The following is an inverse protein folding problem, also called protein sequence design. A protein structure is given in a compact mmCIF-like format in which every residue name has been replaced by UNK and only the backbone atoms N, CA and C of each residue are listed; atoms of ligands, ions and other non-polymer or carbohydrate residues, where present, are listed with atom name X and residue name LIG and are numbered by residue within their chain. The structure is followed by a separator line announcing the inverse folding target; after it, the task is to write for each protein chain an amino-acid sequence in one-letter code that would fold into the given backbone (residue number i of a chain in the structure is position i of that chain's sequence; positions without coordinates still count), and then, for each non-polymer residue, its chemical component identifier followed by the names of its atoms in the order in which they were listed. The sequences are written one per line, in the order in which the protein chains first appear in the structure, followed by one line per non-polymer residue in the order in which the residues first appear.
data_IF_886132910050
#
_entry.id   IF_886132910050
#
_cell.length_a   1.000
_cell.length_b   1.000
_cell.length_c   1.000
_cell.angle_alpha   90.00
_cell.angle_beta   90.00
_cell.angle_gamma   90.00
#
_symmetry.space_group_name_H-M   'P 1'
#
loop_
_entity.id
_entity.type
_entity.pdbx_description
1 polymer ?
#
# COMPACT_ATOMS: atom_id res chain seq x y z
N UNK A 1 -2.25 -20.07 4.60
CA UNK A 1 -1.53 -19.09 3.43
C UNK A 1 0.19 -18.45 4.00
N UNK A 2 0.76 -18.41 3.33
CA UNK A 2 1.95 -17.43 3.14
C UNK A 2 2.55 -16.96 3.98
N UNK A 3 3.33 -17.62 5.09
CA UNK A 3 3.96 -16.16 5.71
C UNK A 3 5.41 -16.10 5.61
N UNK A 4 6.03 -14.95 4.98
CA UNK A 4 7.37 -14.82 4.59
C UNK A 4 7.90 -13.35 4.35
N UNK A 5 9.08 -13.40 5.69
CA UNK A 5 9.59 -11.99 5.43
C UNK A 5 10.46 -11.69 4.65
N UNK A 6 11.05 -10.49 4.60
CA UNK A 6 12.64 -10.15 4.14
C UNK A 6 12.69 -10.35 2.52
N UNK A 7 11.23 -9.82 1.99
CA UNK A 7 11.18 -10.79 0.45
C UNK A 7 12.40 -10.00 -0.57
N UNK A 8 13.18 -10.58 -0.58
CA UNK A 8 14.72 -10.01 -1.76
C UNK A 8 14.33 -10.93 -3.29
N UNK A 9 13.91 -11.76 -2.98
CA UNK A 9 13.68 -12.66 -4.19
C UNK A 9 12.27 -12.64 -4.89
N UNK A 10 11.84 -12.11 -6.25
CA UNK A 10 10.62 -12.20 -6.64
C UNK A 10 10.32 -13.37 -6.92
N UNK A 11 8.60 -14.03 -5.98
CA UNK A 11 7.64 -15.26 -6.19
C UNK A 11 7.55 -15.08 -7.90
N UNK A 12 7.25 -16.20 -8.40
CA UNK A 12 6.25 -16.54 -9.56
C UNK A 12 4.61 -15.64 -9.59
N UNK A 13 4.38 -15.06 -10.28
CA UNK A 13 3.07 -14.14 -10.27
C UNK A 13 3.22 -12.52 -9.98
N UNK A 14 4.76 -12.83 -8.91
CA UNK A 14 5.12 -10.94 -8.91
C UNK A 14 5.74 -10.08 -9.90
N UNK A 15 5.30 -8.74 -10.42
CA UNK A 15 5.57 -8.32 -11.46
C UNK A 15 6.19 -6.52 -10.88
N UNK A 16 7.39 -6.20 -10.40
CA UNK A 16 7.35 -4.45 -10.08
C UNK A 16 7.57 -3.74 -11.07
N UNK A 17 7.49 -2.58 -11.07
CA UNK A 17 6.77 -1.51 -11.49
C UNK A 17 5.96 -1.80 -12.50
N UNK A 18 4.62 -2.34 -12.90
CA UNK A 18 3.35 -2.27 -13.46
C UNK A 18 3.22 -0.89 -13.42
N UNK A 19 2.80 -0.82 -15.07
CA UNK A 19 2.07 0.23 -15.87
C UNK A 19 0.69 0.14 -16.36
N UNK A 20 0.61 -0.58 -16.37
CA UNK A 20 -1.17 -1.18 -16.71
C UNK A 20 -1.68 -1.94 -14.98
N UNK A 21 -1.87 -0.50 -14.25
CA UNK A 21 -2.47 -0.76 -12.89
C UNK A 21 -4.22 0.02 -13.05
N UNK A 22 -4.55 0.97 -13.20
CA UNK A 22 -5.48 1.88 -13.11
C UNK A 22 -6.66 1.35 -14.20
N UNK A 23 -7.84 1.63 -14.02
CA UNK A 23 -8.45 2.02 -15.75
C UNK A 23 -8.60 2.73 -16.12
N UNK A 24 -8.97 2.81 -17.52
CA UNK A 24 -8.30 4.06 -18.35
C UNK A 24 -9.51 5.05 -18.27
N UNK A 25 -10.58 5.00 -17.35
CA UNK A 25 -11.39 6.27 -17.03
C UNK A 25 -10.66 7.04 -15.49
N UNK A 26 -10.11 5.84 -14.90
CA UNK A 26 -9.34 6.59 -13.72
C UNK A 26 -7.53 6.83 -13.51
N UNK A 27 -7.21 7.11 -15.24
CA UNK A 27 -5.67 6.76 -15.21
C UNK A 27 -4.41 7.97 -14.02
N UNK A 28 -6.01 9.84 -13.78
CA UNK A 28 -5.46 10.06 -13.39
C UNK A 28 -4.85 9.40 -11.78
N UNK A 29 -5.20 8.82 -11.39
CA UNK A 29 -4.52 8.23 -10.23
C UNK A 29 -2.83 7.65 -10.16
N UNK A 30 -2.58 8.01 -11.72
CA UNK A 30 -0.69 7.74 -11.76
C UNK A 30 -0.36 8.99 -11.06
N UNK A 31 -0.63 10.29 -10.96
CA UNK A 31 -0.32 11.43 -10.62
C UNK A 31 -0.47 11.55 -9.14
N UNK A 32 -1.12 10.31 -8.50
CA UNK A 32 -1.24 10.83 -7.05
C UNK A 32 -0.65 9.28 -6.31
N UNK A 33 -0.36 8.00 -7.00
CA UNK A 33 0.07 6.98 -6.20
C UNK A 33 1.06 6.03 -7.24
N UNK A 34 2.06 5.77 -6.94
CA UNK A 34 3.29 4.86 -7.87
C UNK A 34 2.96 3.13 -7.22
N UNK A 35 3.13 2.59 -8.52
CA UNK A 35 2.19 1.38 -8.41
C UNK A 35 3.71 0.63 -8.41
N UNK A 36 3.78 -0.30 -6.82
CA UNK A 36 5.09 -1.18 -6.46
C UNK A 36 5.26 -1.90 -7.37
N UNK A 37 4.09 -3.02 -7.01
CA UNK A 37 4.45 -4.82 -7.13
C UNK A 37 2.87 -4.93 -7.43
N UNK A 38 3.18 -5.86 -8.19
CA UNK A 38 1.67 -6.96 -8.56
C UNK A 38 2.18 -7.77 -8.23
N UNK A 39 0.73 -8.73 -7.20
CA UNK A 39 0.94 -9.54 -6.41
C UNK A 39 -0.35 -10.41 -7.03
N UNK A 40 0.20 -11.70 -7.70
CA UNK A 40 -1.04 -12.72 -7.90
C UNK A 40 -1.31 -13.47 -6.24
N UNK A 41 -2.59 -13.02 -6.05
CA UNK A 41 -2.78 -13.36 -4.80
C UNK A 41 -3.42 -15.11 -4.88
N UNK A 42 -3.02 -16.27 -5.66
CA UNK A 42 -3.04 -17.41 -6.00
C UNK A 42 -1.69 -17.32 -5.13
N UNK A 43 -0.57 -17.04 -5.07
CA UNK A 43 0.62 -16.89 -4.03
C UNK A 43 0.54 -17.09 -2.42
N UNK A 44 -1.04 -16.13 -2.30
CA UNK A 44 -1.06 -16.98 -0.90
C UNK A 44 -2.37 -17.34 -0.42
N UNK A 45 -3.64 -17.93 -1.72
CA UNK A 45 -4.23 -18.71 -1.90
C UNK A 45 -4.70 -19.09 -2.98
N UNK A 46 -4.11 -20.16 -2.90
CA UNK A 46 -4.63 -20.90 -4.14
C UNK A 46 -6.33 -20.68 -5.28
N UNK A 47 -6.90 -20.75 -4.41
CA UNK A 47 -8.15 -20.65 -5.04
C UNK A 47 -8.27 -19.14 -5.62
N UNK A 48 -7.40 -18.15 -5.75
CA UNK A 48 -7.07 -16.75 -5.95
C UNK A 48 -6.67 -16.60 -7.15
N UNK A 49 -5.94 -17.85 -7.78
CA UNK A 49 -4.88 -17.94 -9.03
C UNK A 49 -5.44 -16.87 -9.92
N UNK A 50 -4.60 -15.71 -10.63
CA UNK A 50 -5.13 -15.02 -11.55
C UNK A 50 -5.82 -13.82 -11.12
N UNK A 51 -5.81 -13.67 -10.02
CA UNK A 51 -6.34 -12.22 -9.41
C UNK A 51 -4.87 -11.83 -8.98
N UNK A 52 -4.66 -10.17 -9.19
CA UNK A 52 -3.58 -9.79 -9.08
C UNK A 52 -4.23 -8.31 -8.89
N UNK A 53 -3.81 -8.22 -7.70
CA UNK A 53 -4.06 -6.69 -6.73
C UNK A 53 -2.02 -6.37 -6.79
N UNK A 54 -2.23 -4.90 -6.63
CA UNK A 54 -1.09 -3.93 -6.90
C UNK A 54 -0.70 -3.30 -5.70
N UNK A 55 0.40 -3.25 -4.98
CA UNK A 55 1.18 -2.70 -4.08
C UNK A 55 1.27 -0.89 -4.40
N UNK A 56 0.18 -0.24 -3.75
CA UNK A 56 1.07 1.32 -4.02
C UNK A 56 1.24 2.10 -3.01
N UNK A 57 1.79 2.96 -3.55
CA UNK A 57 2.96 3.85 -2.49
C UNK A 57 1.90 5.75 -2.80
N UNK A 58 1.71 6.02 -1.80
CA UNK A 58 1.28 7.50 -2.12
C UNK A 58 2.52 8.64 -2.23
N UNK A 59 1.84 9.63 -3.44
CA UNK A 59 2.80 10.77 -3.10
C UNK A 59 2.70 11.31 -2.35
N UNK A 60 1.82 11.81 -1.99
CA UNK A 60 1.47 13.14 -1.16
C UNK A 60 0.45 12.19 0.38
N UNK A 61 0.44 12.92 1.31
CA UNK A 61 1.23 14.35 1.69
C UNK A 61 2.67 14.20 2.19
N UNK A 62 3.20 15.90 1.66
CA UNK A 62 4.68 15.83 2.18
C UNK A 62 4.74 15.64 3.46
N UNK A 63 3.48 16.42 4.21
CA UNK A 63 3.39 16.33 6.04
C UNK A 63 2.22 15.65 6.62
N UNK A 64 2.09 15.04 7.39
CA UNK A 64 0.66 14.28 8.02
C UNK A 64 0.35 13.02 6.98
N UNK A 65 -1.01 12.55 6.82
CA UNK A 65 -2.07 11.43 6.70
C UNK A 65 -2.43 11.80 5.17
N UNK A 66 -2.45 10.82 4.47
CA UNK A 66 -3.10 10.99 3.08
C UNK A 66 -4.68 11.07 3.40
N UNK A 67 -5.30 11.77 2.46
CA UNK A 67 -6.70 12.39 2.99
C UNK A 67 -6.57 13.02 4.05
N UNK A 68 -6.10 13.66 5.07
CA UNK A 68 -5.85 14.08 6.51
C UNK A 68 -6.80 15.69 6.21
N UNK A 69 -6.40 16.07 5.29
CA UNK A 69 -6.89 17.86 4.27
C UNK A 69 -7.93 17.62 3.81
N UNK A 70 -8.33 16.91 3.38
CA UNK A 70 -9.62 16.56 2.41
C UNK A 70 -10.68 15.85 2.88
N UNK A 71 -11.18 16.01 4.38
CA UNK A 71 -12.16 15.25 4.83
C UNK A 71 -13.48 15.92 4.09
N UNK A 72 -13.66 16.67 3.83
CA UNK A 72 -15.12 16.68 2.66
C UNK A 72 -15.03 16.41 1.98
N UNK A 73 -14.15 15.48 1.11
CA UNK A 73 -14.13 14.31 0.13
C UNK A 73 -14.25 13.17 0.30
N UNK A 74 -13.76 12.95 1.36
CA UNK A 74 -14.12 11.66 2.02
C UNK A 74 -15.56 10.64 1.77
N UNK A 75 -15.32 9.73 2.07
CA UNK A 75 -16.97 8.42 1.49
C UNK A 75 -16.87 7.25 2.52
N UNK A 76 -17.83 6.71 2.04
CA UNK A 76 -17.72 5.27 2.81
C UNK A 76 -16.56 4.31 2.70
N UNK A 77 -15.52 4.51 1.79
CA UNK A 77 -14.51 3.63 1.21
C UNK A 77 -13.17 4.56 1.68
N UNK A 78 -13.41 6.06 1.76
CA UNK A 78 -11.59 6.74 2.37
C UNK A 78 -11.72 7.24 2.97
N UNK A 79 -10.97 7.58 4.00
CA UNK A 79 -11.16 8.73 4.78
C UNK A 79 -9.14 8.78 5.49
N UNK A 80 -9.33 9.82 6.31
CA UNK A 80 -7.86 9.87 7.17
C UNK A 80 -6.77 8.63 6.95
N UNK A 81 -5.33 8.50 6.26
CA UNK A 81 -4.80 7.25 6.33
C UNK A 81 -5.47 6.17 5.62
N UNK A 82 -6.51 6.45 4.91
CA UNK A 82 -7.15 5.14 4.33
C UNK A 82 -7.79 4.88 2.58
N UNK A 83 -7.34 4.40 1.96
CA UNK A 83 -8.14 4.17 0.85
C UNK A 83 -8.43 2.95 0.34
N UNK A 84 -9.36 2.70 -0.57
CA UNK A 84 -9.86 1.31 -0.74
C UNK A 84 -9.94 1.30 -2.25
N UNK A 85 -9.92 0.62 -2.93
CA UNK A 85 -10.14 0.14 -4.67
C UNK A 85 -11.05 -1.36 -4.94
N UNK A 86 -11.79 -1.56 -5.47
CA UNK A 86 -11.90 -2.43 -6.00
C UNK A 86 -10.84 -3.01 -7.25
N UNK A 87 -10.79 -4.31 -6.80
CA UNK A 87 -10.08 -5.23 -7.62
C UNK A 87 -10.96 -5.82 -8.98
N UNK A 88 -11.21 -5.24 -10.34
CA UNK A 88 -11.80 -5.39 -11.46
C UNK A 88 -12.07 -6.72 -11.72
N UNK A 89 -12.24 -6.81 -12.36
CA UNK A 89 -12.45 -8.56 -13.39
C UNK A 89 -10.99 -8.63 -14.38
N UNK A 90 -10.84 -7.83 -14.92
CA UNK A 90 -9.44 -7.39 -15.62
C UNK A 90 -7.97 -6.86 -14.71
N UNK A 91 -8.09 -7.06 -13.50
CA UNK A 91 -6.97 -6.88 -12.27
C UNK A 91 -6.69 -5.33 -12.49
N UNK A 92 -7.62 -4.74 -12.85
CA UNK A 92 -7.37 -2.90 -12.80
C UNK A 92 -7.97 -2.67 -11.06
N UNK A 93 -7.53 -1.24 -10.54
CA UNK A 93 -7.40 -1.21 -9.59
C UNK A 93 -8.52 0.20 -9.55
N UNK A 94 -9.25 -0.45 -9.13
CA UNK A 94 -10.86 0.78 -9.17
C UNK A 94 -10.75 1.60 -8.22
N UNK A 95 -10.16 2.60 -7.72
CA UNK A 95 -10.79 3.71 -6.79
C UNK A 95 -11.96 3.78 -6.63
N UNK A 96 -12.59 3.48 -5.35
CA UNK A 96 -13.59 3.84 -4.69
C UNK A 96 -13.70 5.19 -3.99
N UNK A 97 -12.42 6.13 -3.88
CA UNK A 97 -12.99 7.42 -3.83
C UNK A 97 -13.20 8.47 -5.24
N UNK A 98 -12.95 9.50 -4.79
CA UNK A 98 -13.14 10.66 -5.66
C UNK A 98 -11.89 11.41 -6.18
N UNK A 99 -11.40 11.84 -7.27
CA UNK A 99 -10.23 12.57 -7.18
C UNK A 99 -10.02 13.84 -6.16
N UNK A 100 -10.95 13.95 -6.09
CA UNK A 100 -10.60 15.12 -4.96
C UNK A 100 -9.99 14.80 -3.34
N UNK A 101 -10.31 13.84 -3.45
CA UNK A 101 -9.19 12.75 -1.98
C UNK A 101 -8.17 13.19 -1.87
N UNK A 102 -7.83 13.47 -2.83
CA UNK A 102 -5.89 13.96 -3.07
C UNK A 102 -5.67 15.12 -3.50
N UNK A 103 -5.02 15.84 -2.94
CA UNK A 103 -4.73 17.15 -2.97
C UNK A 103 -3.94 17.83 -4.31
N UNK A 104 -3.63 16.77 -4.98
CA UNK A 104 -3.17 17.35 -6.57
C UNK A 104 -2.65 18.74 -6.58
N UNK A 105 -2.95 18.97 -7.69
CA UNK A 105 -2.21 20.42 -8.67
C UNK A 105 -2.48 21.56 -7.54
N UNK A 106 -3.62 21.39 -6.41
CA UNK A 106 -3.89 22.08 -5.74
C UNK A 106 -2.32 22.58 -4.71
N UNK A 107 -1.50 21.88 -4.62
CA UNK A 107 -0.06 21.21 -4.17
C UNK A 107 0.33 23.00 -4.30
N UNK A 108 0.24 24.07 -3.75
CA UNK A 108 1.08 25.56 -4.12
C UNK A 108 2.27 25.52 -3.08
N UNK A 109 2.43 24.50 -2.08
CA UNK A 109 3.55 24.64 -1.19
C UNK A 109 4.94 24.23 -1.90
N UNK A 110 6.02 24.86 -1.80
CA UNK A 110 7.27 24.47 -2.26
C UNK A 110 7.93 23.06 -1.64
N UNK A 111 7.71 22.99 -0.45
CA UNK A 111 8.44 21.75 -0.08
C UNK A 111 7.82 20.20 -0.42
N UNK A 112 6.40 20.64 -0.69
CA UNK A 112 5.66 19.46 -0.91
C UNK A 112 5.87 19.32 -2.27
N UNK A 113 6.11 20.29 -3.27
CA UNK A 113 6.21 19.71 -4.59
C UNK A 113 7.18 19.62 -4.89
N UNK A 114 8.97 19.91 -4.25
CA UNK A 114 10.20 19.11 -3.98
C UNK A 114 9.98 17.87 -3.81
N UNK A 115 9.00 17.17 -2.68
CA UNK A 115 8.81 15.79 -2.37
C UNK A 115 8.22 15.55 -3.55
N UNK A 116 7.36 15.69 -4.08
CA UNK A 116 6.43 15.23 -5.04
C UNK A 116 7.65 14.89 -6.31
N UNK A 117 8.38 16.01 -7.11
CA UNK A 117 9.40 15.62 -7.70
C UNK A 117 10.34 14.52 -6.93
N UNK A 118 10.84 14.48 -6.17
CA UNK A 118 12.17 13.15 -5.44
C UNK A 118 11.18 12.27 -5.68
N UNK A 119 10.39 11.79 -4.95
CA UNK A 119 9.50 10.54 -5.02
C UNK A 119 9.48 9.92 -6.36
N UNK A 120 9.06 10.69 -7.63
CA UNK A 120 8.88 10.46 -8.49
C UNK A 120 10.47 10.41 -9.10
N UNK A 121 11.31 10.90 -9.01
CA UNK A 121 12.37 11.00 -9.40
C UNK A 121 13.43 9.32 -8.92
N UNK A 122 13.14 8.97 -7.76
CA UNK A 122 13.89 8.23 -6.67
C UNK A 122 12.94 6.66 -7.14
N UNK A 123 11.62 6.67 -7.52
CA UNK A 123 11.11 5.39 -7.89
C UNK A 123 11.66 5.59 -9.53
N UNK A 124 11.55 6.50 -10.15
CA UNK A 124 12.24 6.19 -11.74
C UNK A 124 13.71 5.23 -11.33
N UNK A 125 14.45 6.12 -10.33
CA UNK A 125 15.70 5.47 -10.36
C UNK A 125 15.70 4.36 -10.26
N UNK A 126 14.76 3.55 -9.45
CA UNK A 126 14.78 2.45 -8.51
C UNK A 126 14.36 1.55 -9.71
N UNK A 127 13.28 1.71 -10.18
CA UNK A 127 13.18 0.86 -11.22
C UNK A 127 13.99 0.83 -12.74
N UNK A 128 14.75 2.28 -13.01
CA UNK A 128 16.18 1.65 -13.97
C UNK A 128 16.83 0.68 -13.29
N UNK A 129 17.41 0.83 -12.46
CA UNK A 129 18.51 0.44 -11.54
C UNK A 129 17.92 -1.29 -11.53
N UNK A 130 16.42 -1.29 -11.15
CA UNK A 130 15.85 -3.02 -10.83
C UNK A 130 15.89 -3.40 -12.58
N UNK A 131 15.73 -2.83 -13.78
CA UNK A 131 15.77 -3.11 -15.38
C UNK A 131 17.47 -3.35 -15.87
N UNK A 132 18.29 -3.17 -14.95
CA UNK A 132 19.34 -3.39 -15.46
C UNK A 132 20.07 -4.56 -14.71
N UNK A 133 19.70 -4.60 -13.20
CA UNK A 133 20.13 -5.54 -12.12
C UNK A 133 19.14 -6.76 -11.67
N UNK A 134 17.89 -6.65 -12.11
CA UNK A 134 17.30 -7.55 -11.63
C UNK A 134 16.61 -7.41 -9.88
N UNK A 135 17.43 -6.37 -9.08
CA UNK A 135 17.00 -6.34 -7.77
C UNK A 135 16.61 -5.03 -7.48
N UNK A 136 15.95 -4.53 -6.40
CA UNK A 136 15.10 -3.57 -6.23
C UNK A 136 16.43 -2.59 -5.18
N UNK A 137 16.40 -1.40 -5.45
CA UNK A 137 17.22 -0.51 -4.96
C UNK A 137 16.43 0.91 -4.35
N UNK A 138 16.90 1.09 -3.44
CA UNK A 138 16.01 2.62 -2.85
C UNK A 138 17.66 3.55 -3.06
N UNK A 139 16.49 4.82 -3.55
CA UNK A 139 17.58 6.17 -3.16
C UNK A 139 17.26 7.31 -2.69
N UNK A 140 17.60 6.78 -1.01
CA UNK A 140 17.07 7.52 0.04
C UNK A 140 17.54 9.46 0.10
N UNK A 141 16.23 9.96 0.54
CA UNK A 141 17.09 11.49 0.38
C UNK A 141 17.77 11.74 1.05
N UNK A 142 18.31 10.95 2.31
CA UNK A 142 19.22 11.28 3.28
C UNK A 142 20.23 10.76 2.92
N UNK A 143 20.36 9.47 1.80
CA UNK A 143 21.55 8.73 1.37
C UNK A 143 22.81 9.97 0.74
N UNK A 144 23.80 9.68 -0.43
CA UNK A 144 25.09 10.38 -0.84
C UNK A 144 24.52 9.75 -2.40
N UNK A 145 22.95 9.57 -2.64
CA UNK A 145 22.87 9.59 -3.77
C UNK A 145 23.04 8.37 -4.40
N UNK A 146 23.40 7.32 -3.80
CA UNK A 146 24.25 5.95 -4.34
C UNK A 146 22.47 5.15 -4.51
N UNK A 147 23.04 4.11 -4.94
CA UNK A 147 22.15 2.63 -4.83
C UNK A 147 22.05 2.20 -3.24
N UNK A 148 21.21 1.85 -2.70
CA UNK A 148 21.36 0.33 -1.68
C UNK A 148 20.08 -0.68 -2.20
N UNK A 149 20.81 -2.03 -2.34
CA UNK A 149 19.78 -3.02 -2.26
C UNK A 149 18.52 -3.09 -1.04
N UNK A 150 17.33 -3.30 -1.44
CA UNK A 150 16.25 -3.26 -0.24
C UNK A 150 15.73 -4.71 -0.75
N UNK A 151 14.56 -5.28 0.32
CA UNK A 151 14.01 -6.06 -0.31
C UNK A 151 12.36 -5.90 -0.77
N UNK A 152 11.84 -6.19 -1.56
CA UNK A 152 10.91 -5.57 -2.18
C UNK A 152 9.78 -5.99 -1.14
N UNK A 153 9.26 -6.58 -0.56
CA UNK A 153 8.37 -6.80 0.53
C UNK A 153 8.70 -6.90 2.03
N UNK A 154 8.33 -6.25 2.92
CA UNK A 154 9.32 -6.43 4.31
C UNK A 154 8.12 -8.12 5.13
N UNK A 155 6.94 -7.64 4.64
CA UNK A 155 6.07 -8.75 5.04
C UNK A 155 5.37 -9.08 3.75
N UNK A 156 5.36 -10.45 3.29
CA UNK A 156 4.24 -11.34 2.69
C UNK A 156 3.07 -12.54 2.82
N UNK A 157 1.75 -12.21 3.19
CA UNK A 157 0.59 -13.08 4.32
C UNK A 157 0.87 -12.76 5.60
N UNK A 158 0.57 -13.82 5.71
CA UNK A 158 0.61 -13.62 7.57
C UNK A 158 -0.61 -12.97 8.42
N UNK A 159 -0.72 -13.07 9.87
CA UNK A 159 -1.67 -12.30 10.60
C UNK A 159 -1.33 -11.48 9.79
N UNK A 160 -3.02 -10.30 10.13
CA UNK A 160 -3.07 -8.75 10.34
C UNK A 160 -2.69 -8.62 12.10
N UNK A 161 -1.50 -7.74 11.84
CA UNK A 161 -0.49 -7.22 13.72
C UNK A 161 -1.64 -5.72 14.07
N UNK A 162 -1.54 -5.24 15.07
CA UNK A 162 -1.41 -4.17 15.47
C UNK A 162 0.13 -3.36 15.21
N UNK A 163 -0.26 -1.90 14.55
CA UNK A 163 0.66 -1.18 14.02
C UNK A 163 -0.33 0.37 14.67
N UNK A 164 0.38 1.10 14.53
CA UNK A 164 0.04 2.37 14.57
C UNK A 164 -1.30 3.16 13.38
N UNK A 165 -1.23 2.86 12.59
CA UNK A 165 -1.83 2.92 11.44
C UNK A 165 -3.53 2.11 11.53
N UNK A 166 -4.11 1.11 12.82
CA UNK A 166 -4.79 0.77 13.39
C UNK A 166 -5.62 2.61 14.31
N UNK A 167 -4.57 3.19 14.91
CA UNK A 167 -5.20 4.29 15.60
C UNK A 167 -5.46 5.15 15.34
N UNK A 168 -4.21 5.70 13.83
CA UNK A 168 -3.84 6.89 13.79
C UNK A 168 -5.46 7.97 13.00
N UNK A 169 -6.02 7.13 12.36
CA UNK A 169 -7.50 7.47 12.12
C UNK A 169 -8.77 6.79 12.63
N UNK A 170 -10.00 6.59 11.85
CA UNK A 170 -10.73 6.44 12.51
C UNK A 170 -11.21 5.37 10.61
N UNK A 171 -11.27 4.37 10.93
CA UNK A 171 -11.26 3.50 9.70
C UNK A 171 -13.34 4.11 8.79
N UNK A 172 -13.02 4.11 7.30
CA UNK A 172 -13.88 4.18 6.60
C UNK A 172 -14.99 3.28 6.58
N UNK A 173 -16.90 4.16 6.77
CA UNK A 173 -17.87 3.57 7.46
C UNK A 173 -17.96 2.16 6.54
N UNK A 174 -17.20 2.55 5.50
CA UNK A 174 -17.73 0.33 4.81
C UNK A 174 -17.14 -0.58 5.46
N UNK A 175 -16.56 -0.48 6.41
CA UNK A 175 -15.27 -1.24 7.03
C UNK A 175 -15.68 -1.30 8.39
N UNK A 176 -15.40 -2.68 9.52
CA UNK A 176 -15.23 -2.24 10.60
C UNK A 176 -13.98 -2.86 11.21
N UNK A 177 -13.30 -2.45 12.04
CA UNK A 177 -12.27 -2.57 12.80
C UNK A 177 -12.05 -2.77 14.13
N UNK A 178 -11.64 -4.04 14.36
CA UNK A 178 -11.82 -4.64 15.69
C UNK A 178 -10.03 -5.37 15.74
N UNK A 179 -10.33 -6.31 17.29
CA UNK A 179 -9.13 -6.63 18.04
C UNK A 179 -10.03 -8.00 18.45
N UNK A 180 -8.69 -8.67 18.50
CA UNK A 180 -8.76 -10.21 18.82
C UNK A 180 -8.27 -10.12 20.61
N UNK A 181 -8.46 -11.40 20.98
CA UNK A 181 -7.83 -11.33 22.38
C UNK A 181 -6.29 -11.17 22.81
N UNK A 182 -5.56 -11.73 21.44
CA UNK A 182 -4.13 -11.28 21.51
C UNK A 182 -3.77 -10.12 21.66
N UNK A 183 -4.63 -8.74 21.18
CA UNK A 183 -3.95 -7.53 21.21
C UNK A 183 -3.43 -7.19 22.91
N UNK A 184 -4.23 -7.63 23.53
CA UNK A 184 -4.19 -7.67 25.04
C UNK A 184 -3.51 -8.37 25.77
N UNK A 185 -3.12 -9.38 25.22
CA UNK A 185 -2.33 -10.40 26.23
C UNK A 185 -1.40 -10.21 25.55
N UNK A 186 0.08 -9.56 26.72
CA UNK A 186 1.25 -9.95 26.91
C UNK A 186 1.90 -11.29 26.52
N UNK A 187 1.53 -12.39 26.75
CA UNK A 187 2.35 -13.71 26.37
C UNK A 187 1.71 -14.39 24.96
N UNK A 188 0.54 -13.75 24.24
CA UNK A 188 0.27 -13.65 22.63
C UNK A 188 1.50 -13.99 21.88
N UNK A 189 1.55 -15.21 21.17
CA UNK A 189 2.34 -15.26 20.18
C UNK A 189 3.04 -14.17 19.24
N UNK A 190 3.92 -14.27 18.83
CA UNK A 190 4.35 -13.06 17.91
C UNK A 190 4.06 -12.72 16.52
N UNK A 191 3.20 -14.36 16.21
CA UNK A 191 2.61 -14.00 14.98
C UNK A 191 0.79 -14.32 15.27
N UNK A 192 0.84 -14.13 16.48
CA UNK A 192 -0.80 -13.95 16.75
C UNK A 192 -1.73 -13.02 15.51
N UNK A 193 -2.73 -13.06 15.27
CA UNK A 193 -3.41 -11.98 14.66
C UNK A 193 -4.22 -11.15 15.63
N UNK A 194 -3.59 -9.97 15.64
CA UNK A 194 -4.48 -8.81 16.21
C UNK A 194 -5.48 -7.83 16.27
N UNK A 195 -5.61 -8.06 14.92
CA UNK A 195 -6.38 -6.99 14.33
C UNK A 195 -7.27 -7.88 13.58
N UNK A 196 -8.49 -7.52 13.51
CA UNK A 196 -9.57 -8.17 12.13
C UNK A 196 -10.15 -6.90 11.43
N UNK A 197 -10.33 -6.89 10.43
CA UNK A 197 -10.81 -5.60 9.35
C UNK A 197 -12.03 -6.66 8.56
N UNK A 198 -13.18 -6.29 8.34
CA UNK A 198 -14.35 -6.84 8.10
C UNK A 198 -15.29 -5.62 7.07
N UNK A 199 -15.77 -6.00 6.14
CA UNK A 199 -16.77 -5.69 5.20
C UNK A 199 -17.57 -6.30 4.94
N UNK A 200 -19.15 -5.94 5.20
CA UNK A 200 -20.13 -6.60 4.91
C UNK A 200 -20.08 -8.11 6.14
N UNK A 201 -19.56 -8.24 7.16
CA UNK A 201 -19.08 -9.78 7.54
C UNK A 201 -17.90 -10.13 7.38
N UNK A 202 -17.48 -10.11 6.07
CA UNK A 202 -16.22 -10.74 5.19
C UNK A 202 -15.02 -9.99 5.41
N UNK A 203 -14.02 -11.39 6.19
CA UNK A 203 -13.08 -10.85 7.00
C UNK A 203 -11.85 -10.57 5.57
N UNK A 204 -11.07 -9.31 6.03
CA UNK A 204 -9.77 -9.04 5.07
C UNK A 204 -8.85 -10.15 5.67
N UNK A 205 -7.84 -10.15 4.77
CA UNK A 205 -6.53 -10.94 5.04
C UNK A 205 -5.48 -9.92 4.77
N UNK A 206 -4.00 -10.10 5.31
CA UNK A 206 -2.80 -9.34 5.03
C UNK A 206 -2.39 -10.04 3.28
N UNK A 207 -2.33 -8.99 2.85
CA UNK A 207 -1.46 -9.22 1.35
C UNK A 207 0.07 -9.44 1.39
N UNK A 208 0.19 -7.84 1.63
CA UNK A 208 2.07 -7.85 2.03
C UNK A 208 1.95 -6.37 2.79
N UNK A 209 3.08 -6.35 3.12
CA UNK A 209 3.48 -4.94 4.03
C UNK A 209 4.92 -4.59 3.37
N UNK A 210 5.53 -3.44 3.47
CA UNK A 210 6.57 -2.84 3.17
C UNK A 210 6.69 -0.78 3.27
N UNK A 211 7.97 -0.99 3.76
CA UNK A 211 8.07 0.51 3.74
C UNK A 211 8.37 1.30 2.45
N UNK A 212 7.80 2.41 2.27
CA UNK A 212 7.82 3.21 0.78
C UNK A 212 9.37 3.75 0.92
N UNK A 213 9.95 3.73 1.73
CA UNK A 213 11.55 4.00 1.41
C UNK A 213 12.32 3.26 0.90
N UNK A 214 11.52 1.77 0.64
CA UNK A 214 12.48 0.69 0.03
C UNK A 214 12.21 0.95 -1.55
N UNK A 215 10.99 1.39 -1.82
CA UNK A 215 10.97 1.63 -3.10
C UNK A 215 10.97 3.07 -3.90
N UNK A 216 11.31 3.82 -2.90
CA UNK A 216 11.69 5.35 -3.52
C UNK A 216 12.06 6.02 -1.78
N UNK A 217 12.00 7.78 -2.66
CA UNK A 217 12.91 8.38 -1.23
C UNK A 217 12.31 8.45 -0.17
N UNK A 218 11.23 8.21 0.39
CA UNK A 218 10.80 8.25 1.57
C UNK A 218 9.17 7.87 1.63
N UNK A 219 8.37 7.94 2.51
CA UNK A 219 7.09 7.39 2.82
C UNK A 219 6.79 6.93 3.82
N UNK A 220 5.76 6.15 3.91
CA UNK A 220 5.33 5.31 5.60
C UNK A 220 6.53 4.02 5.68
N UNK A 221 6.47 3.76 7.24
CA UNK A 221 7.03 2.93 7.65
C UNK A 221 6.81 1.23 7.34
N UNK A 222 5.13 1.20 7.13
CA UNK A 222 4.84 0.77 6.13
C UNK A 222 3.67 0.59 5.25
N UNK A 223 3.99 0.43 4.07
CA UNK A 223 2.39 0.32 3.28
C UNK A 223 1.78 -1.00 3.72
N UNK A 224 0.61 -1.01 4.41
CA UNK A 224 -0.35 -2.19 4.72
C UNK A 224 -1.03 -1.87 3.81
N UNK A 225 -1.14 -3.83 2.93
CA UNK A 225 -2.03 -4.28 1.86
C UNK A 225 -2.97 -5.13 2.28
N UNK A 226 -4.24 -5.11 2.52
CA UNK A 226 -5.07 -5.83 2.94
C UNK A 226 -6.22 -6.15 1.57
N UNK A 227 -6.83 -7.53 1.50
CA UNK A 227 -7.21 -8.16 0.61
C UNK A 227 -9.21 -8.84 1.28
N UNK A 228 -10.06 -8.06 0.65
CA UNK A 228 -11.45 -9.21 1.16
C UNK A 228 -12.08 -10.09 -0.11
N UNK A 229 -11.72 -11.41 -0.59
CA UNK A 229 -12.41 -11.78 -1.74
C UNK A 229 -13.66 -11.48 -2.37
N UNK A 230 -14.69 -11.16 -1.21
CA UNK A 230 -16.36 -11.86 -1.99
C UNK A 230 -16.31 -10.49 -2.78
N UNK A 231 -16.39 -9.30 -2.37
CA UNK A 231 -16.17 -8.11 -2.74
C UNK A 231 -15.26 -7.18 -3.29
N UNK A 232 -13.96 -8.50 -3.86
CA UNK A 232 -12.46 -8.28 -4.12
C UNK A 232 -12.33 -6.71 -3.70
N UNK A 233 -12.19 -6.41 -2.93
CA UNK A 233 -11.57 -5.00 -2.35
C UNK A 233 -10.09 -4.86 -1.94
N UNK A 234 -9.42 -4.48 -2.50
CA UNK A 234 -8.44 -3.96 -1.67
C UNK A 234 -8.27 -2.83 -0.65
N UNK A 235 -7.88 -2.91 0.33
CA UNK A 235 -8.15 -1.87 1.31
C UNK A 235 -5.93 -1.76 2.10
N UNK A 236 -6.11 -0.28 1.84
CA UNK A 236 -4.61 0.11 2.46
C UNK A 236 -5.01 1.17 3.64
N UNK A 237 -3.42 0.87 4.58
CA UNK A 237 -3.54 1.92 5.19
C UNK A 237 -2.32 1.93 5.55
N UNK A 238 -1.53 3.40 6.05
CA UNK A 238 -0.11 3.36 6.19
C UNK A 238 0.65 3.61 7.62
N UNK A 239 1.58 2.71 8.13
CA UNK A 239 2.54 3.04 9.49
C UNK A 239 3.34 3.67 9.40
N UNK A 240 3.76 4.57 10.33
CA UNK A 240 4.31 5.82 10.69
C UNK A 240 4.87 5.77 11.73
N UNK A 241 6.41 6.54 12.03
CA UNK A 241 7.04 6.27 13.04
C UNK A 241 7.80 8.18 13.12
#
# INVERSE_FOLDING_TARGET
MIHQTELSDLLPGMVPFPTDVFPADQAWLGQHLLPLLKIDLGVLRPELAGQVATMLCPIEPYDGCIGETTGEHHNDFTGTNWIAFELTAGNEMRFLGNEDYFIGDAVQDKDAQEHIAQMRDSYARARDYHATHGRLACYSRYGKGEASERDYLDTLGGPIGFGNWTETAEIPAAFELGFTEAADDPNAADDAETVIITRNGNKFFAVADVAGYNWCATGADAIVMLYEPESRTVLFSYDWS
#
